data_IF_045524811454
#
_entry.id   IF_045524811454
#
_cell.length_a   1.000
_cell.length_b   1.000
_cell.length_c   1.000
_cell.angle_alpha   90.00
_cell.angle_beta   90.00
_cell.angle_gamma   90.00
#
_symmetry.space_group_name_H-M   'P 1'
#
loop_
_entity.id
_entity.type
_entity.pdbx_description
1 polymer ?
#
# COMPACT_ATOMS: atom_id res chain seq x y z
N UNK A 1 -24.00 -29.87 8.17
CA UNK A 1 -24.05 -29.28 6.43
C UNK A 1 -24.47 -28.03 6.45
N UNK A 2 -24.25 -26.90 7.03
CA UNK A 2 -24.56 -25.51 7.08
C UNK A 2 -23.44 -25.10 5.93
N UNK A 3 -22.47 -25.90 6.24
CA UNK A 3 -20.64 -25.28 5.60
C UNK A 3 -20.94 -25.43 3.74
N UNK A 4 -21.89 -26.49 3.46
CA UNK A 4 -21.69 -26.07 1.68
C UNK A 4 -22.69 -25.24 1.09
N UNK A 5 -23.84 -24.91 1.93
CA UNK A 5 -24.63 -23.86 1.70
C UNK A 5 -24.04 -22.60 1.63
N UNK A 6 -23.70 -21.78 2.72
CA UNK A 6 -22.13 -20.83 2.73
C UNK A 6 -21.61 -20.92 1.44
N UNK A 7 -20.61 -22.01 1.33
CA UNK A 7 -20.08 -22.31 0.47
C UNK A 7 -20.12 -22.09 -0.50
N UNK A 8 -21.09 -22.24 -1.08
CA UNK A 8 -22.05 -22.46 -2.51
C UNK A 8 -22.38 -20.77 -2.61
N UNK A 9 -22.64 -19.90 -1.06
CA UNK A 9 -23.62 -18.82 -1.68
C UNK A 9 -22.30 -17.69 -1.85
N UNK A 10 -20.79 -18.17 -1.14
CA UNK A 10 -19.59 -17.60 -1.30
C UNK A 10 -19.27 -17.44 -2.63
N UNK A 11 -19.36 -18.53 -2.95
CA UNK A 11 -19.03 -18.69 -4.42
C UNK A 11 -19.92 -18.40 -5.29
N UNK A 12 -21.02 -18.63 -5.64
CA UNK A 12 -21.88 -17.95 -6.60
C UNK A 12 -22.18 -16.35 -6.36
N UNK A 13 -22.37 -15.49 -5.32
CA UNK A 13 -22.16 -14.04 -4.96
C UNK A 13 -20.55 -13.67 -5.17
N UNK A 14 -19.23 -14.44 -5.45
CA UNK A 14 -18.40 -14.15 -5.50
C UNK A 14 -18.23 -14.09 -7.56
N UNK A 15 -18.64 -15.26 -7.97
CA UNK A 15 -18.80 -14.99 -9.47
C UNK A 15 -19.81 -13.89 -9.80
N UNK A 16 -20.74 -13.17 -9.12
CA UNK A 16 -21.73 -12.58 -9.35
C UNK A 16 -20.89 -11.19 -9.54
N UNK A 17 -19.78 -10.97 -8.19
CA UNK A 17 -19.20 -9.64 -8.25
C UNK A 17 -17.92 -9.71 -9.68
N UNK A 18 -17.26 -10.68 -9.24
CA UNK A 18 -16.20 -10.73 -10.43
C UNK A 18 -16.46 -11.19 -11.96
N UNK A 19 -17.60 -11.69 -12.34
CA UNK A 19 -18.24 -11.74 -13.65
C UNK A 19 -19.25 -11.28 -14.14
N UNK A 20 -20.22 -10.56 -13.21
CA UNK A 20 -21.20 -9.89 -13.80
C UNK A 20 -21.37 -8.29 -13.56
N UNK A 21 -20.55 -7.73 -12.20
CA UNK A 21 -20.76 -6.25 -11.98
C UNK A 21 -18.88 -5.40 -11.82
N UNK A 22 -19.27 -4.77 -12.21
CA UNK A 22 -18.40 -3.56 -12.37
C UNK A 22 -18.06 -2.80 -11.31
N UNK A 23 -16.93 -2.39 -10.20
CA UNK A 23 -16.36 -1.55 -9.03
C UNK A 23 -17.37 -0.92 -9.20
N UNK A 24 -17.66 -0.28 -7.55
CA UNK A 24 -18.54 0.54 -7.32
C UNK A 24 -20.68 0.26 -7.55
N UNK A 25 -20.69 -0.71 -8.78
CA UNK A 25 -21.73 -0.68 -8.69
C UNK A 25 -22.79 -1.29 -7.47
N UNK A 26 -23.85 -1.30 -7.85
CA UNK A 26 -24.41 -2.08 -6.22
C UNK A 26 -25.00 -3.30 -6.58
N UNK A 27 -24.88 -3.88 -5.52
CA UNK A 27 -25.70 -5.57 -5.94
C UNK A 27 -27.10 -5.25 -5.99
N UNK A 28 -27.96 -6.01 -6.16
CA UNK A 28 -29.57 -6.64 -5.75
C UNK A 28 -29.20 -6.30 -4.68
N UNK A 29 -30.80 -6.58 -3.85
CA UNK A 29 -31.07 -6.50 -2.51
C UNK A 29 -30.77 -7.60 -1.99
N UNK A 30 -30.54 -7.89 -0.76
CA UNK A 30 -30.58 -9.74 -0.26
C UNK A 30 -31.49 -10.68 0.10
N UNK A 31 -32.53 -10.45 -0.53
CA UNK A 31 -34.16 -10.89 -0.70
C UNK A 31 -33.76 -11.54 -1.58
N UNK A 32 -33.48 -10.70 -3.16
CA UNK A 32 -33.46 -10.79 -4.43
C UNK A 32 -32.00 -12.11 -4.44
N UNK A 33 -31.33 -11.72 -3.73
CA UNK A 33 -29.89 -12.52 -4.19
C UNK A 33 -30.18 -13.83 -3.73
N UNK A 34 -30.68 -13.58 -2.18
CA UNK A 34 -31.28 -15.02 -1.27
C UNK A 34 -31.75 -16.07 -2.00
N UNK A 35 -33.35 -15.60 -2.79
CA UNK A 35 -33.90 -16.65 -3.67
C UNK A 35 -33.10 -16.67 -5.20
N UNK A 36 -32.13 -15.89 -5.50
CA UNK A 36 -31.56 -16.06 -6.74
C UNK A 36 -30.76 -17.50 -6.34
N UNK A 37 -29.40 -17.30 -5.20
CA UNK A 37 -29.26 -18.55 -4.79
C UNK A 37 -29.70 -19.57 -4.37
N UNK A 38 -31.24 -19.71 -3.88
CA UNK A 38 -31.79 -20.57 -3.18
C UNK A 38 -31.35 -20.92 -1.80
N UNK A 39 -30.70 -19.83 -1.28
CA UNK A 39 -30.46 -19.85 0.31
C UNK A 39 -31.13 -18.79 0.68
N UNK A 40 -31.31 -19.30 2.46
CA UNK A 40 -31.83 -18.26 3.36
C UNK A 40 -31.46 -17.11 3.56
N UNK A 41 -32.12 -15.70 3.28
CA UNK A 41 -31.25 -14.54 3.68
C UNK A 41 -30.13 -14.38 4.65
N UNK A 42 -30.08 -15.43 6.06
CA UNK A 42 -29.51 -15.35 7.03
C UNK A 42 -27.92 -15.96 6.13
N UNK A 43 -27.91 -16.90 5.73
CA UNK A 43 -26.94 -17.29 4.47
C UNK A 43 -26.56 -16.33 4.18
N UNK A 44 -26.88 -15.59 3.09
CA UNK A 44 -26.38 -14.75 2.41
C UNK A 44 -25.92 -13.57 2.75
N UNK A 45 -26.40 -13.20 4.07
CA UNK A 45 -25.45 -11.83 5.08
C UNK A 45 -24.28 -12.86 5.26
N UNK A 46 -24.04 -14.01 5.70
CA UNK A 46 -22.75 -14.34 6.19
C UNK A 46 -22.11 -14.63 4.97
N UNK A 47 -22.52 -15.12 3.69
CA UNK A 47 -21.47 -14.87 2.77
C UNK A 47 -21.03 -13.74 2.09
N UNK A 48 -21.90 -12.69 2.27
CA UNK A 48 -21.57 -10.94 1.79
C UNK A 48 -20.23 -10.73 3.21
N UNK A 49 -20.50 -11.05 3.94
CA UNK A 49 -19.43 -10.84 5.28
C UNK A 49 -18.14 -11.07 4.98
N UNK A 50 -17.82 -12.23 3.86
CA UNK A 50 -16.82 -13.78 3.94
C UNK A 50 -16.51 -12.39 2.22
N UNK A 51 -17.14 -12.35 1.20
CA UNK A 51 -16.61 -11.19 0.66
C UNK A 51 -16.32 -10.01 0.98
N UNK A 52 -17.00 -9.15 1.98
CA UNK A 52 -16.09 -7.83 2.51
C UNK A 52 -15.24 -8.45 3.13
N UNK A 53 -15.00 -9.10 3.67
CA UNK A 53 -13.91 -9.54 4.42
C UNK A 53 -12.44 -9.71 3.06
N UNK A 54 -13.06 -10.00 1.85
CA UNK A 54 -11.91 -10.75 1.00
C UNK A 54 -11.91 -9.15 0.28
N UNK A 55 -12.39 -8.22 0.82
CA UNK A 55 -12.08 -7.18 0.25
C UNK A 55 -13.11 -6.83 -1.17
N UNK A 56 -14.05 -8.02 -1.69
CA UNK A 56 -14.71 -7.65 -2.98
C UNK A 56 -16.15 -6.92 -2.86
N UNK A 57 -16.35 -6.51 -1.43
CA UNK A 57 -17.74 -5.88 -1.79
C UNK A 57 -17.51 -5.06 -0.54
N UNK A 58 -18.53 -3.46 -0.36
CA UNK A 58 -18.51 -2.70 0.73
C UNK A 58 -19.77 -2.88 1.22
N UNK A 59 -20.10 -3.31 2.84
CA UNK A 59 -21.51 -3.40 3.36
C UNK A 59 -21.42 -2.15 3.99
N UNK A 60 -22.92 -1.61 3.89
CA UNK A 60 -23.66 -0.21 4.71
C UNK A 60 -24.91 -0.86 5.12
N UNK A 61 -24.68 -0.19 6.60
CA UNK A 61 -26.21 -0.72 7.57
C UNK A 61 -27.51 0.15 6.71
N UNK A 62 -28.56 -0.80 6.10
CA UNK A 62 -29.40 -0.33 5.57
C UNK A 62 -29.35 0.03 3.61
N UNK A 63 -28.13 -0.17 3.41
CA UNK A 63 -27.95 0.25 2.20
C UNK A 63 -27.59 -1.17 1.84
N UNK A 64 -27.33 -1.42 0.03
CA UNK A 64 -26.79 -2.31 -0.87
C UNK A 64 -25.60 -2.47 -1.01
N UNK A 65 -24.96 -3.62 -1.35
CA UNK A 65 -23.61 -4.08 -1.04
C UNK A 65 -23.59 -3.36 -2.62
N UNK A 66 -22.01 -2.68 -2.21
CA UNK A 66 -21.16 -2.36 -3.21
C UNK A 66 -20.26 -3.14 -3.56
N UNK A 67 -19.75 -3.29 -5.20
CA UNK A 67 -18.90 -4.12 -5.21
C UNK A 67 -17.49 -3.03 -5.32
N UNK A 68 -16.47 -3.82 -4.61
CA UNK A 68 -15.30 -2.81 -4.05
C UNK A 68 -13.98 -2.95 -5.36
N UNK A 69 -13.38 -1.86 -5.60
CA UNK A 69 -12.18 -1.59 -6.50
C UNK A 69 -11.01 -2.69 -5.50
N UNK A 70 -10.42 -3.35 -6.46
CA UNK A 70 -9.33 -4.03 -5.72
C UNK A 70 -8.39 -3.32 -5.13
N UNK A 71 -7.85 -3.71 -4.33
CA UNK A 71 -6.69 -2.86 -3.32
C UNK A 71 -5.77 -4.10 -2.61
N UNK A 72 -4.95 -3.53 -2.17
CA UNK A 72 -4.00 -4.17 -1.27
C UNK A 72 -4.16 -4.26 0.16
N UNK A 73 -5.10 -3.57 0.69
CA UNK A 73 -6.00 -3.24 2.26
C UNK A 73 -6.11 -4.33 2.84
N UNK A 74 -6.77 -5.81 2.35
CA UNK A 74 -7.11 -6.60 2.56
C UNK A 74 -5.55 -7.75 3.31
N UNK A 75 -4.20 -7.13 2.78
CA UNK A 75 -2.81 -7.59 2.91
C UNK A 75 -2.43 -7.12 4.10
N UNK A 76 -2.69 -5.87 4.06
CA UNK A 76 -2.54 -4.95 5.59
C UNK A 76 -2.86 -5.47 6.81
N UNK A 77 -3.65 -5.79 7.22
CA UNK A 77 -4.05 -6.35 8.34
C UNK A 77 -3.20 -7.59 8.83
N UNK A 78 -3.07 -8.76 7.22
CA UNK A 78 -1.80 -9.57 7.72
C UNK A 78 -0.81 -9.49 8.05
N UNK A 79 0.16 -8.56 7.11
CA UNK A 79 1.26 -8.09 7.32
C UNK A 79 1.37 -7.24 8.77
N UNK A 80 0.90 -6.59 8.77
CA UNK A 80 0.51 -5.75 10.09
C UNK A 80 0.96 -6.63 11.95
N UNK A 81 0.12 -7.65 11.52
CA UNK A 81 0.02 -8.65 12.50
C UNK A 81 1.66 -9.19 12.39
N UNK A 82 1.84 -9.73 11.69
CA UNK A 82 3.14 -10.64 11.46
C UNK A 82 4.18 -9.82 11.90
N UNK A 83 4.84 -8.59 11.66
CA UNK A 83 6.21 -7.60 12.05
C UNK A 83 5.74 -7.52 13.63
N UNK A 84 4.46 -7.02 14.15
CA UNK A 84 4.17 -7.10 15.23
C UNK A 84 5.12 -8.01 16.75
N UNK A 85 5.34 -9.38 15.27
CA UNK A 85 5.48 -10.56 16.47
C UNK A 85 7.33 -10.38 16.30
N UNK A 86 7.89 -9.98 15.32
CA UNK A 86 8.86 -10.04 14.85
C UNK A 86 9.90 -8.89 14.58
N UNK A 87 11.02 -8.30 15.35
CA UNK A 87 11.68 -7.04 15.61
C UNK A 87 12.29 -7.27 14.10
N UNK A 88 12.87 -8.22 13.37
CA UNK A 88 13.43 -8.20 12.79
C UNK A 88 13.09 -8.07 11.32
N UNK A 89 11.40 -8.48 11.07
CA UNK A 89 10.60 -8.31 9.88
C UNK A 89 10.82 -7.21 9.45
N UNK A 90 10.85 -6.01 10.02
CA UNK A 90 11.29 -4.33 9.05
C UNK A 90 12.68 -4.36 8.28
N UNK A 91 13.56 -5.51 8.89
CA UNK A 91 14.95 -5.14 7.71
C UNK A 91 14.60 -6.71 6.75
N UNK A 92 13.47 -7.32 6.86
CA UNK A 92 13.03 -7.98 6.08
C UNK A 92 11.98 -7.33 4.83
N UNK A 93 11.55 -6.35 5.87
CA UNK A 93 10.75 -5.76 4.96
C UNK A 93 11.55 -4.40 3.70
N UNK A 94 12.39 -4.07 4.30
CA UNK A 94 13.54 -3.10 3.56
C UNK A 94 14.39 -3.87 2.14
N UNK A 95 14.41 -5.46 2.54
CA UNK A 95 14.72 -6.07 1.45
C UNK A 95 13.55 -6.47 0.25
N UNK A 96 12.69 -6.38 0.71
CA UNK A 96 11.33 -6.71 -0.32
C UNK A 96 11.28 -5.48 -1.07
N UNK A 97 11.18 -4.26 -0.19
CA UNK A 97 10.98 -2.62 -1.25
C UNK A 97 12.48 -2.61 -1.97
N UNK A 98 13.81 -3.14 -1.57
CA UNK A 98 14.75 -3.07 -2.35
C UNK A 98 14.35 -3.55 -3.84
N UNK A 99 13.86 -4.68 -3.84
CA UNK A 99 13.39 -5.83 -4.81
C UNK A 99 12.40 -5.29 -5.58
N UNK A 100 11.32 -4.57 -5.10
CA UNK A 100 10.01 -4.57 -5.74
C UNK A 100 9.93 -3.02 -6.33
N UNK A 101 10.69 -2.04 -5.56
CA UNK A 101 10.48 -0.50 -5.60
C UNK A 101 11.41 -0.14 -6.86
N UNK A 102 12.80 -1.05 -6.44
CA UNK A 102 13.84 -0.59 -7.61
C UNK A 102 13.28 -1.01 -9.24
N UNK A 103 12.42 -2.27 -9.32
CA UNK A 103 11.91 -2.68 -9.90
C UNK A 103 10.89 -1.33 -10.95
N UNK A 104 10.28 -1.08 -9.81
CA UNK A 104 9.02 -0.07 -10.07
C UNK A 104 10.02 1.41 -10.05
N UNK A 105 11.12 2.03 -9.76
CA UNK A 105 11.60 2.78 -10.14
C UNK A 105 12.41 2.90 -11.93
N UNK A 106 12.53 1.50 -11.84
CA UNK A 106 13.23 1.54 -13.74
C UNK A 106 11.90 1.55 -14.65
N UNK A 107 10.69 0.97 -14.24
CA UNK A 107 9.59 0.68 -14.94
C UNK A 107 8.99 1.97 -15.14
N UNK A 108 8.58 2.98 -13.52
CA UNK A 108 8.31 4.59 -13.99
C UNK A 108 9.10 5.39 -14.87
N UNK A 109 10.41 5.08 -14.35
CA UNK A 109 11.45 5.97 -15.68
C UNK A 109 11.58 5.67 -17.31
N UNK A 110 11.10 4.16 -17.14
CA UNK A 110 10.63 3.63 -18.79
C UNK A 110 9.60 4.39 -19.63
N UNK A 111 8.43 4.21 -18.48
CA UNK A 111 7.47 4.51 -19.14
C UNK A 111 6.81 6.02 -18.61
N UNK A 112 7.79 6.94 -18.49
CA UNK A 112 7.41 8.47 -17.57
C UNK A 112 7.21 9.46 -18.55
N UNK A 113 5.64 9.60 -18.45
CA UNK A 113 5.53 10.54 -19.40
C UNK A 113 5.21 11.90 -18.27
N UNK A 114 4.96 13.44 -18.71
CA UNK A 114 4.70 14.29 -18.08
C UNK A 114 3.70 14.09 -17.14
N UNK A 115 3.04 13.52 -16.68
CA UNK A 115 1.64 13.41 -15.58
C UNK A 115 2.78 12.29 -14.91
N UNK A 116 3.29 11.30 -14.60
CA UNK A 116 4.06 10.33 -13.80
C UNK A 116 4.87 11.21 -13.24
N UNK A 117 5.44 12.16 -13.65
CA UNK A 117 6.92 12.75 -12.95
C UNK A 117 6.13 13.84 -12.12
N UNK A 118 5.28 14.40 -12.59
CA UNK A 118 4.11 15.11 -12.03
C UNK A 118 3.55 14.78 -10.61
N UNK A 119 2.83 13.41 -10.70
CA UNK A 119 2.98 13.12 -9.15
C UNK A 119 3.43 12.77 -8.37
N UNK A 120 5.02 12.35 -8.54
CA UNK A 120 5.85 12.04 -7.82
C UNK A 120 6.47 13.37 -7.11
N UNK A 121 6.49 14.07 -8.26
CA UNK A 121 6.97 15.96 -7.58
C UNK A 121 6.18 16.34 -6.75
N UNK A 122 4.53 15.95 -6.98
CA UNK A 122 3.51 16.37 -5.63
C UNK A 122 4.29 15.62 -4.73
N UNK A 123 3.86 14.30 -4.25
CA UNK A 123 4.05 13.60 -3.01
C UNK A 123 5.20 14.11 -2.40
N UNK A 124 6.34 14.61 -3.58
CA UNK A 124 7.89 15.02 -2.38
C UNK A 124 7.64 16.41 -2.05
N UNK A 125 6.73 17.21 -2.62
CA UNK A 125 6.53 18.69 -2.30
C UNK A 125 5.93 18.72 -0.82
N UNK A 126 4.69 17.36 -1.26
CA UNK A 126 3.70 17.12 0.43
C UNK A 126 5.16 16.69 1.57
N UNK A 127 6.04 16.20 0.99
CA UNK A 127 7.21 15.77 2.56
C UNK A 127 7.88 16.77 2.90
N UNK A 128 8.19 17.63 1.49
CA UNK A 128 9.12 18.70 1.96
C UNK A 128 8.19 19.88 2.55
N UNK A 129 7.25 20.01 2.55
CA UNK A 129 5.97 20.72 3.09
C UNK A 129 6.04 20.12 4.92
N UNK A 130 5.83 19.19 4.92
CA UNK A 130 5.98 18.29 6.44
C UNK A 130 7.21 18.61 7.54
N UNK A 131 8.32 19.45 7.08
CA UNK A 131 9.31 19.41 7.85
C UNK A 131 9.06 20.78 8.41
N UNK A 132 8.19 22.03 8.27
CA UNK A 132 8.76 23.28 8.40
C UNK A 132 7.27 23.01 9.77
N UNK A 133 6.84 21.78 9.90
CA UNK A 133 5.51 21.44 11.13
C UNK A 133 6.15 21.66 12.34
N UNK A 134 5.54 21.60 13.36
CA UNK A 134 5.21 21.41 14.83
C UNK A 134 5.31 20.15 14.83
N UNK A 135 6.05 19.46 16.12
CA UNK A 135 5.40 18.28 16.46
C UNK A 135 4.29 18.19 16.86
N UNK A 136 3.43 16.85 17.19
CA UNK A 136 3.53 15.31 16.19
C UNK A 136 3.24 15.67 14.91
N UNK A 137 2.72 16.65 14.00
CA UNK A 137 2.43 16.98 13.07
C UNK A 137 3.44 16.71 12.02
N UNK A 138 4.41 17.14 12.41
CA UNK A 138 5.41 16.81 11.23
C UNK A 138 5.54 15.14 11.04
N UNK A 139 5.85 14.71 11.62
CA UNK A 139 6.64 13.34 11.80
C UNK A 139 5.00 12.94 10.96
N UNK A 140 3.63 13.08 11.53
CA UNK A 140 2.57 12.44 10.11
C UNK A 140 2.70 12.70 9.42
N UNK A 141 2.43 13.94 8.92
CA UNK A 141 2.56 14.41 7.69
C UNK A 141 3.50 13.54 6.76
N UNK A 142 4.64 13.71 7.35
CA UNK A 142 6.03 13.45 6.79
C UNK A 142 5.97 11.80 6.23
N UNK A 143 5.50 10.89 7.14
CA UNK A 143 5.11 9.76 6.66
C UNK A 143 4.31 9.01 6.30
N UNK A 144 3.18 10.00 6.02
CA UNK A 144 2.02 9.75 4.84
C UNK A 144 2.58 10.12 3.99
N UNK A 145 3.18 11.16 3.32
CA UNK A 145 3.42 11.18 2.15
C UNK A 145 4.97 10.90 1.17
N UNK A 146 5.87 10.28 2.51
CA UNK A 146 6.86 9.23 2.42
C UNK A 146 5.79 8.30 2.24
N UNK A 147 5.05 7.17 2.58
CA UNK A 147 4.18 6.11 2.19
C UNK A 147 3.84 6.22 0.64
N UNK A 148 2.81 7.91 0.36
CA UNK A 148 2.19 8.14 -0.98
C UNK A 148 3.45 7.80 -1.90
N UNK A 149 4.46 8.73 -1.81
CA UNK A 149 5.46 8.58 -2.84
C UNK A 149 6.06 7.31 -3.26
N UNK A 150 5.91 6.11 -2.33
CA UNK A 150 6.62 5.19 -2.69
C UNK A 150 5.58 4.09 -3.39
N UNK A 151 3.66 4.63 -3.22
CA UNK A 151 3.26 4.40 -3.89
C UNK A 151 2.62 4.31 -4.84
N UNK A 152 2.85 5.85 -5.24
CA UNK A 152 2.62 6.66 -6.91
C UNK A 152 3.96 6.11 -7.38
N UNK A 153 5.09 5.36 -7.13
CA UNK A 153 6.06 4.90 -7.80
C UNK A 153 5.33 3.67 -8.47
N UNK A 154 4.64 2.77 -7.08
CA UNK A 154 4.35 1.74 -7.69
C UNK A 154 3.58 2.08 -9.15
N UNK A 155 2.27 2.81 -8.98
CA UNK A 155 1.50 2.92 -9.98
C UNK A 155 1.83 3.81 -11.40
N UNK A 156 2.97 4.65 -11.14
CA UNK A 156 3.95 5.01 -12.46
C UNK A 156 4.92 3.74 -13.20
N UNK A 157 5.13 2.73 -12.31
CA UNK A 157 5.39 1.43 -13.05
C UNK A 157 4.46 1.05 -14.02
N UNK A 158 3.50 1.00 -13.88
CA UNK A 158 2.26 0.88 -14.85
C UNK A 158 1.70 -0.51 -13.99
N UNK A 159 2.10 -1.21 -12.85
CA UNK A 159 1.70 -2.07 -12.46
C UNK A 159 0.67 -2.41 -11.07
N UNK A 160 -0.52 -2.18 -11.35
CA UNK A 160 -1.44 -2.47 -10.42
C UNK A 160 -0.79 -3.56 -9.26
N UNK A 161 -0.81 -4.76 -9.83
CA UNK A 161 -0.22 -5.58 -8.79
C UNK A 161 0.97 -5.11 -8.00
N UNK A 162 1.77 -4.30 -8.32
CA UNK A 162 2.81 -3.80 -7.58
C UNK A 162 2.32 -2.91 -6.48
N UNK A 163 1.53 -2.26 -6.57
CA UNK A 163 0.90 -1.27 -6.07
C UNK A 163 0.04 -1.82 -4.95
N UNK A 164 -0.80 -2.91 -5.11
CA UNK A 164 -1.43 -3.51 -4.44
C UNK A 164 -0.67 -4.40 -3.34
N UNK A 165 0.49 -5.15 -3.58
CA UNK A 165 1.42 -5.82 -2.32
C UNK A 165 2.15 -4.36 -1.92
N UNK A 166 2.76 -3.35 -1.98
CA UNK A 166 2.74 -2.25 -1.42
C UNK A 166 2.06 -1.35 -0.16
N UNK A 167 0.63 -1.25 -1.06
CA UNK A 167 -0.59 -1.15 0.31
C UNK A 167 -0.86 -1.94 1.24
N UNK A 168 -0.46 -2.85 0.99
CA UNK A 168 -0.41 -4.18 1.73
C UNK A 168 0.42 -4.01 2.55
N UNK A 169 1.85 -3.27 2.40
CA UNK A 169 2.33 -3.12 3.25
C UNK A 169 2.50 -1.68 3.99
N UNK A 170 1.44 -0.45 3.59
CA UNK A 170 1.23 1.02 4.15
C UNK A 170 1.60 0.77 5.45
N UNK A 171 0.45 -0.19 6.23
CA UNK A 171 0.92 0.31 8.18
C UNK A 171 1.97 -0.23 8.35
N UNK A 172 2.99 -0.90 7.87
CA UNK A 172 4.59 -1.56 8.14
C UNK A 172 5.28 -0.99 7.65
N UNK A 173 5.46 -0.01 6.69
CA UNK A 173 6.06 0.92 6.05
C UNK A 173 6.01 1.85 7.19
N UNK A 174 4.61 2.61 7.08
CA UNK A 174 4.86 4.27 8.51
C UNK A 174 5.78 3.42 10.10
N UNK A 175 5.20 2.51 10.04
CA UNK A 175 6.76 2.12 10.97
C UNK A 175 7.64 1.64 11.19
N UNK A 176 8.35 1.09 9.70
CA UNK A 176 9.58 0.96 9.11
C UNK A 176 10.45 2.89 8.84
N UNK A 177 9.26 3.40 8.53
CA UNK A 177 9.55 5.23 7.88
C UNK A 177 10.07 5.55 9.66
N UNK A 178 8.99 5.14 10.76
CA UNK A 178 9.24 6.17 11.95
C UNK A 178 10.65 5.41 12.61
N UNK A 179 11.01 4.34 12.50
CA UNK A 179 12.06 3.43 13.04
C UNK A 179 13.31 4.26 12.36
N UNK A 180 13.26 3.76 11.29
CA UNK A 180 14.46 4.53 10.16
C UNK A 180 14.96 5.79 10.33
N UNK A 181 13.83 6.74 10.33
CA UNK A 181 14.07 8.17 10.67
C UNK A 181 14.51 8.37 11.84
N UNK A 182 14.18 7.96 13.27
CA UNK A 182 14.79 7.70 14.46
C UNK A 182 16.49 7.30 14.16
N UNK A 183 16.94 6.33 13.36
CA UNK A 183 18.14 6.23 13.44
C UNK A 183 19.12 7.13 12.72
N UNK A 184 18.34 7.76 11.52
CA UNK A 184 18.95 8.47 10.52
C UNK A 184 19.30 9.64 11.26
N UNK A 185 18.69 10.51 12.02
CA UNK A 185 18.74 11.61 12.75
C UNK A 185 19.80 11.10 14.17
N UNK A 186 19.57 10.21 14.76
CA UNK A 186 20.80 9.95 15.71
C UNK A 186 21.81 9.20 15.05
N UNK A 187 21.84 9.47 14.19
CA UNK A 187 23.54 9.13 13.50
C UNK A 187 23.64 10.84 12.59
N UNK A 188 22.85 11.25 13.36
CA UNK A 188 23.25 13.04 13.00
C UNK A 188 22.83 13.35 11.18
N UNK A 189 22.10 12.55 10.52
CA UNK A 189 21.63 12.97 9.28
C UNK A 189 20.29 13.94 9.73
N UNK A 190 20.19 14.41 8.91
CA UNK A 190 18.97 15.50 8.30
C UNK A 190 17.57 15.27 7.72
N UNK A 191 16.95 16.40 7.15
CA UNK A 191 15.54 16.11 6.54
C UNK A 191 15.61 16.00 5.20
N UNK A 192 17.28 17.34 5.02
CA UNK A 192 17.22 17.27 3.93
C UNK A 192 18.08 16.68 2.83
N UNK A 193 18.75 15.56 3.32
CA UNK A 193 19.39 14.11 3.02
C UNK A 193 18.62 13.31 2.55
N UNK A 194 17.27 13.21 3.44
CA UNK A 194 15.89 12.47 2.44
C UNK A 194 15.41 12.80 1.96
N UNK A 195 15.15 13.89 2.15
CA UNK A 195 14.40 14.98 0.81
C UNK A 195 15.03 15.00 -0.54
N UNK A 196 16.14 14.55 -0.35
CA UNK A 196 17.88 15.01 -1.43
C UNK A 196 17.79 13.02 -2.26
N UNK A 197 17.44 11.99 -1.41
CA UNK A 197 17.62 10.76 -2.02
C UNK A 197 16.17 10.56 -2.83
N UNK A 198 14.69 10.97 -2.29
CA UNK A 198 13.29 11.23 -2.84
C UNK A 198 13.77 11.68 -4.05
N UNK A 199 14.06 13.55 -4.16
CA UNK A 199 14.55 14.02 -5.12
C UNK A 199 15.10 13.22 -6.41
N UNK A 200 16.07 12.42 -6.13
CA UNK A 200 17.38 11.50 -6.67
C UNK A 200 16.32 10.82 -7.63
N UNK A 201 15.37 9.88 -7.39
CA UNK A 201 14.71 9.09 -7.32
C UNK A 201 13.69 10.07 -8.89
N UNK A 202 13.09 11.08 -8.50
CA UNK A 202 12.32 11.80 -9.21
C UNK A 202 13.11 12.39 -10.13
N UNK A 203 14.21 13.29 -10.19
CA UNK A 203 14.84 13.83 -11.33
C UNK A 203 14.93 12.35 -12.59
N UNK A 204 15.32 11.19 -12.12
CA UNK A 204 16.17 9.93 -12.88
C UNK A 204 14.57 9.63 -13.49
N UNK A 205 13.57 9.30 -13.32
CA UNK A 205 12.01 9.10 -13.44
C UNK A 205 11.36 10.29 -14.41
N UNK A 206 12.11 11.47 -14.21
CA UNK A 206 11.51 12.34 -15.46
C UNK A 206 12.60 12.73 -16.30
N UNK A 207 14.12 12.14 -16.47
CA UNK A 207 15.06 12.33 -17.17
C UNK A 207 14.40 10.55 -18.09
N UNK A 208 13.57 10.09 -17.77
CA UNK A 208 13.80 9.03 -18.51
C UNK A 208 14.83 7.56 -18.55
N UNK A 209 15.94 8.21 -17.68
CA UNK A 209 17.03 7.32 -16.82
C UNK A 209 17.03 5.94 -15.93
N UNK A 210 16.37 5.06 -17.15
CA UNK A 210 16.27 3.50 -16.05
C UNK A 210 17.14 3.53 -14.89
N UNK A 211 18.76 3.52 -15.75
CA UNK A 211 19.71 2.73 -14.66
C UNK A 211 20.06 3.60 -13.44
N UNK A 212 19.81 5.15 -13.40
CA UNK A 212 20.08 6.24 -12.84
C UNK A 212 18.67 6.38 -11.51
N UNK A 213 17.57 5.89 -12.32
CA UNK A 213 16.39 5.49 -11.56
C UNK A 213 16.71 4.15 -10.36
N UNK A 214 17.10 2.90 -10.85
CA UNK A 214 16.93 2.09 -10.54
C UNK A 214 18.46 2.22 -9.39
N UNK A 215 19.29 2.90 -9.62
CA UNK A 215 20.26 3.06 -8.79
C UNK A 215 20.08 3.78 -7.76
N UNK A 216 19.23 5.13 -8.07
CA UNK A 216 18.85 5.94 -7.01
C UNK A 216 17.69 5.10 -5.99
N UNK A 217 17.17 4.60 -6.44
CA UNK A 217 15.98 3.71 -5.51
C UNK A 217 16.82 2.95 -4.34
N UNK A 218 17.70 2.21 -4.93
CA UNK A 218 18.38 0.89 -3.99
C UNK A 218 19.30 1.91 -3.33
N UNK A 219 20.11 2.99 -3.65
CA UNK A 219 20.75 3.92 -2.50
C UNK A 219 19.93 4.53 -1.75
N UNK A 220 19.03 4.54 -1.47
CA UNK A 220 18.20 5.25 -0.85
C UNK A 220 17.65 4.10 0.30
N UNK A 221 16.94 2.93 -0.03
CA UNK A 221 16.79 1.91 0.53
C UNK A 221 17.80 1.03 1.13
N UNK A 222 18.96 1.19 0.77
CA UNK A 222 20.15 0.58 1.70
C UNK A 222 20.40 2.06 2.67
N UNK A 223 20.13 2.94 2.48
CA UNK A 223 20.49 3.79 3.39
C UNK A 223 19.24 3.86 4.44
N UNK A 224 17.94 3.51 4.30
CA UNK A 224 17.46 3.25 5.25
C UNK A 224 17.30 2.19 5.83
N UNK A 225 18.40 0.74 5.14
CA UNK A 225 18.56 -0.40 6.02
C UNK A 225 19.47 -0.12 7.27
N UNK A 226 20.61 0.94 6.67
CA UNK A 226 21.65 1.18 7.84
C UNK A 226 20.66 1.98 8.39
N UNK A 227 20.28 3.32 8.50
CA UNK A 227 19.15 3.71 9.71
C UNK A 227 18.49 3.26 10.34
N UNK A 228 18.00 2.07 9.90
CA UNK A 228 16.85 0.88 10.95
C UNK A 228 17.80 0.07 11.43
N UNK A 229 19.09 -0.42 11.36
CA UNK A 229 19.54 -0.94 11.92
C UNK A 229 20.29 -0.20 13.14
N UNK A 230 20.27 0.98 12.85
CA UNK A 230 21.23 1.65 14.00
C UNK A 230 19.82 1.85 15.16
N UNK A 231 18.74 2.12 14.60
CA UNK A 231 17.71 2.36 15.75
C UNK A 231 17.37 1.29 16.26
N UNK A 232 17.50 -0.57 15.66
CA UNK A 232 17.28 -1.53 16.55
C UNK A 232 18.48 -1.32 17.44
N UNK A 233 20.09 -1.55 17.34
CA UNK A 233 20.83 -1.24 18.16
C UNK A 233 21.10 -0.25 19.35
N UNK A 234 19.75 1.04 18.85
CA UNK A 234 19.92 1.96 20.19
C UNK A 234 19.12 1.71 20.50
N UNK A 235 18.09 0.73 20.53
CA UNK A 235 16.50 0.29 21.37
C UNK A 235 17.04 -1.07 22.46
N UNK A 236 17.99 -1.88 21.96
CA UNK A 236 18.77 -2.97 22.84
C UNK A 236 19.28 -2.71 23.79
#
# INVERSE_FOLDING_TARGET
MSDTALARAVAAAEGLVVDEYEPGARLPGEAELAQRFGVSRLTLREALKVLAGRGLVELGRGRRPVVREPDGSVLSGYFAVAMRRDPHALLELVEIRESLEVLAAGKAARRSGRATAAVLETALERMAGAVDLGEPERERRFHEADAAFHEALALAAGSRMLAFVLEGFEDSLKRSFAASYRGHFARGGDFAEVLGAHRAVVEAVRAHDVPAAEQAMRAHLRQVEKDLRAAIEAAA
#
